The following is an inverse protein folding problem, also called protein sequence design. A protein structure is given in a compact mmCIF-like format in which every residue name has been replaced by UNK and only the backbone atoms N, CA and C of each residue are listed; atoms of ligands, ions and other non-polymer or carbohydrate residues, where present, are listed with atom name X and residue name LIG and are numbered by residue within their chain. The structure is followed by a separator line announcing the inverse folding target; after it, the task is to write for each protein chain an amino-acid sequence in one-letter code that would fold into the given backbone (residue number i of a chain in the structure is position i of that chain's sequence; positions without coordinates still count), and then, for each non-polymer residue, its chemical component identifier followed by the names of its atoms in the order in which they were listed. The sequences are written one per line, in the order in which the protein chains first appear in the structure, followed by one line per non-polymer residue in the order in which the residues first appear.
data_IF_831175752227
#
_entry.id   IF_831175752227
#
_cell.length_a   1.000
_cell.length_b   1.000
_cell.length_c   1.000
_cell.angle_alpha   90.00
_cell.angle_beta   90.00
_cell.angle_gamma   90.00
#
_symmetry.space_group_name_H-M   'P 1'
#
loop_
_entity.id
_entity.type
_entity.pdbx_description
1 polymer ?
#
# COMPACT_ATOMS: atom_id res chain seq x y z
N UNK A 1 20.81 74.59 10.11
CA UNK A 1 20.90 73.73 10.99
C UNK A 1 21.72 72.53 10.28
N UNK A 2 22.96 72.52 11.25
CA UNK A 2 22.75 71.82 12.43
C UNK A 2 23.33 70.35 11.66
N UNK A 3 25.03 70.22 11.72
CA UNK A 3 25.58 69.22 12.21
C UNK A 3 25.09 67.63 12.64
N UNK A 4 25.92 66.55 11.96
CA UNK A 4 26.79 65.70 13.06
C UNK A 4 26.85 64.70 12.40
N UNK A 5 28.16 64.42 11.51
CA UNK A 5 29.18 63.47 12.35
C UNK A 5 29.18 62.44 12.42
N UNK A 6 29.30 61.25 11.99
CA UNK A 6 29.64 60.01 12.38
C UNK A 6 30.63 58.60 11.37
N UNK A 7 31.80 59.28 10.93
CA UNK A 7 32.54 58.63 10.73
C UNK A 7 32.78 57.44 11.77
N UNK A 8 32.32 55.60 11.43
CA UNK A 8 32.92 55.33 12.33
C UNK A 8 33.93 53.82 11.66
N UNK A 9 34.70 53.75 11.64
CA UNK A 9 36.04 52.79 11.35
C UNK A 9 35.20 51.38 11.52
N UNK A 10 35.39 50.63 10.24
CA UNK A 10 35.03 49.25 10.40
C UNK A 10 36.50 48.63 9.79
N UNK A 11 37.20 48.48 11.48
CA UNK A 11 38.17 47.78 11.54
C UNK A 11 37.10 46.96 11.91
N UNK A 12 38.07 45.29 10.97
CA UNK A 12 38.45 44.12 11.33
C UNK A 12 38.79 43.46 10.29
N UNK A 13 40.03 42.82 9.32
CA UNK A 13 40.56 41.77 8.76
C UNK A 13 40.55 40.62 9.99
N UNK A 14 39.65 39.66 9.94
CA UNK A 14 40.01 38.71 10.96
C UNK A 14 40.04 37.69 9.30
N UNK A 15 41.41 37.45 9.20
CA UNK A 15 42.27 36.23 8.48
C UNK A 15 41.62 34.84 9.01
N UNK A 16 41.03 34.54 8.53
CA UNK A 16 40.48 32.98 9.43
C UNK A 16 40.92 31.90 8.66
N UNK A 17 42.07 31.50 8.80
CA UNK A 17 43.25 30.37 8.17
C UNK A 17 41.88 29.14 7.81
N UNK A 18 41.62 28.73 6.63
CA UNK A 18 41.58 28.19 5.99
C UNK A 18 42.04 26.62 6.35
N UNK A 19 41.28 25.33 6.88
CA UNK A 19 41.90 24.50 6.91
C UNK A 19 42.84 23.43 5.78
N UNK A 20 43.89 22.54 6.19
CA UNK A 20 44.71 21.82 5.55
C UNK A 20 44.12 20.96 5.01
N UNK A 21 44.62 20.45 3.81
CA UNK A 21 44.54 19.53 2.55
C UNK A 21 44.27 18.19 3.49
N UNK A 22 42.92 17.57 3.36
CA UNK A 22 42.95 16.13 3.67
C UNK A 22 43.22 15.38 2.59
N UNK A 23 44.38 14.51 3.21
CA UNK A 23 44.96 13.67 2.33
C UNK A 23 44.05 12.48 2.32
N UNK A 24 43.64 11.76 1.25
CA UNK A 24 42.69 10.74 1.22
C UNK A 24 43.56 8.91 1.49
N UNK A 25 42.96 8.89 2.52
CA UNK A 25 43.17 7.66 3.25
C UNK A 25 42.90 6.48 1.89
N UNK A 26 43.91 5.54 1.90
CA UNK A 26 43.49 4.24 0.67
C UNK A 26 42.86 3.43 1.21
N UNK A 27 41.66 3.43 2.74
CA UNK A 27 40.91 2.32 2.97
C UNK A 27 39.84 2.81 2.35
N UNK A 28 39.70 3.41 0.81
CA UNK A 28 38.18 2.90 -0.10
C UNK A 28 37.48 1.78 0.39
N UNK A 29 36.85 0.93 1.70
CA UNK A 29 36.50 0.07 1.25
C UNK A 29 35.06 0.78 2.17
N UNK A 30 33.84 0.29 1.28
CA UNK A 30 32.54 0.71 1.41
C UNK A 30 32.09 2.13 1.15
N UNK A 31 32.26 2.17 -0.64
CA UNK A 31 31.41 2.56 -1.11
C UNK A 31 30.28 1.74 -1.47
N UNK A 32 29.31 1.85 -0.45
CA UNK A 32 28.06 1.46 -0.09
C UNK A 32 27.04 1.69 -1.26
N UNK A 33 26.39 1.67 -2.27
CA UNK A 33 25.73 2.09 -3.02
C UNK A 33 24.78 2.85 -2.07
N UNK A 34 24.13 3.99 -2.40
CA UNK A 34 22.85 4.83 -1.62
C UNK A 34 21.71 3.54 -2.05
N UNK A 35 21.60 2.99 -0.80
CA UNK A 35 20.26 2.64 -0.57
C UNK A 35 19.31 3.14 -1.43
N UNK A 36 18.94 3.38 -2.29
CA UNK A 36 17.68 3.40 -3.02
C UNK A 36 17.07 1.92 -2.41
N UNK A 37 16.51 1.37 -1.45
CA UNK A 37 15.63 0.94 -0.55
C UNK A 37 14.39 1.75 -0.18
N UNK A 38 13.63 2.62 -1.03
CA UNK A 38 12.32 2.44 -1.29
C UNK A 38 11.97 1.50 -2.00
N UNK A 39 12.17 -0.03 -1.83
CA UNK A 39 11.58 -1.30 -2.87
C UNK A 39 10.23 -1.54 -2.72
N UNK A 40 9.61 -0.40 -3.45
CA UNK A 40 7.97 -0.20 -3.56
C UNK A 40 7.82 -1.95 -2.91
N UNK A 41 6.86 -1.97 -2.22
CA UNK A 41 6.40 -3.05 -1.87
C UNK A 41 5.86 -3.66 -3.18
N UNK A 42 6.24 -4.74 -3.95
CA UNK A 42 5.45 -5.18 -5.12
C UNK A 42 4.64 -6.55 -5.11
N UNK A 43 4.84 -7.25 -3.78
CA UNK A 43 3.65 -8.53 -3.61
C UNK A 43 3.83 -7.80 -2.41
N UNK A 44 2.53 -8.05 -1.62
CA UNK A 44 2.00 -7.91 -0.21
C UNK A 44 0.71 -8.01 0.46
N UNK A 45 0.29 -9.30 0.89
CA UNK A 45 -1.35 -9.31 1.73
C UNK A 45 -1.57 -8.43 2.28
N UNK A 46 -2.47 -7.60 2.21
CA UNK A 46 -3.29 -6.69 2.88
C UNK A 46 -4.38 -7.94 3.72
N UNK A 47 -4.74 -7.46 5.44
CA UNK A 47 -6.34 -7.95 5.36
C UNK A 47 -6.72 -6.41 6.03
N UNK A 48 -7.84 -6.52 5.51
CA UNK A 48 -9.23 -5.35 6.17
C UNK A 48 -10.49 -5.42 6.48
N UNK A 49 -10.95 -5.40 7.63
CA UNK A 49 -12.45 -5.43 7.96
C UNK A 49 -13.30 -5.06 7.09
N UNK A 50 -14.08 -5.04 7.22
CA UNK A 50 -15.88 -4.54 6.56
C UNK A 50 -15.65 -2.87 7.05
N UNK A 51 -15.97 -2.32 6.22
CA UNK A 51 -15.84 -0.81 6.13
C UNK A 51 -14.76 -0.39 6.90
N UNK A 52 -13.35 -0.58 6.73
CA UNK A 52 -12.35 -0.47 6.89
C UNK A 52 -11.27 0.51 4.79
N UNK A 53 -10.93 1.54 5.02
CA UNK A 53 -9.78 1.77 4.04
C UNK A 53 -8.40 1.55 4.43
N UNK A 54 -7.72 0.79 3.35
CA UNK A 54 -6.34 0.31 3.74
C UNK A 54 -5.97 1.02 2.23
N UNK A 55 -4.38 1.57 2.84
CA UNK A 55 -3.73 2.06 1.48
C UNK A 55 -2.43 1.02 1.49
N UNK A 56 -2.92 0.25 0.34
CA UNK A 56 -1.56 -0.19 -0.30
C UNK A 56 -0.74 0.68 -1.35
N UNK A 57 0.42 0.76 -1.27
CA UNK A 57 1.29 1.44 -2.22
C UNK A 57 0.49 3.01 -3.06
N UNK A 58 0.47 3.20 -3.73
CA UNK A 58 -0.32 3.98 -4.47
C UNK A 58 -2.11 4.01 -4.77
N UNK A 59 -2.38 2.21 -4.07
CA UNK A 59 -3.95 2.58 -3.73
C UNK A 59 -4.52 2.81 -2.99
N UNK A 60 -5.60 2.97 -2.70
CA UNK A 60 -6.48 3.35 -1.59
C UNK A 60 -7.58 2.13 -2.04
N UNK A 61 -8.10 1.54 -0.94
CA UNK A 61 -8.86 0.05 -1.23
C UNK A 61 -10.09 0.09 -0.24
N UNK A 62 -11.53 0.54 -0.77
CA UNK A 62 -12.72 0.70 0.30
C UNK A 62 -13.50 -0.29 -0.17
N UNK A 63 -13.85 -1.51 1.30
CA UNK A 63 -15.22 -2.52 0.88
C UNK A 63 -16.32 -1.82 1.36
N UNK A 64 -16.92 -2.09 -0.01
CA UNK A 64 -18.33 -1.74 -0.41
C UNK A 64 -19.34 -3.01 0.11
N UNK A 65 -19.59 -3.82 -0.94
CA UNK A 65 -20.60 -5.00 -0.74
C UNK A 65 -19.37 -6.28 -0.36
N UNK A 66 -20.02 -7.40 1.03
CA UNK A 66 -19.77 -8.98 0.19
C UNK A 66 -21.06 -9.86 0.17
N UNK A 67 -20.89 -10.26 -0.85
CA UNK A 67 -21.99 -11.78 -0.93
C UNK A 67 -21.83 -12.97 -0.62
N UNK A 68 -21.84 -13.60 0.58
CA UNK A 68 -21.72 -15.29 1.15
C UNK A 68 -22.49 -16.11 1.03
N UNK A 69 -22.32 -17.13 0.21
CA UNK A 69 -23.10 -18.48 -0.52
C UNK A 69 -21.81 -19.33 -0.22
N UNK A 70 -21.27 -19.42 0.92
CA UNK A 70 -19.92 -20.38 1.37
C UNK A 70 -20.88 -21.55 1.83
N UNK A 71 -21.00 -22.50 1.30
CA UNK A 71 -21.65 -23.76 2.23
C UNK A 71 -20.95 -24.16 3.51
N UNK A 72 -21.56 -24.23 4.84
CA UNK A 72 -21.20 -23.51 6.16
C UNK A 72 -20.82 -24.83 6.63
N UNK A 73 -20.20 -24.60 8.00
CA UNK A 73 -19.31 -25.92 8.57
C UNK A 73 -20.50 -26.75 8.96
N UNK A 74 -20.47 -27.74 8.60
CA UNK A 74 -20.98 -28.43 9.31
C UNK A 74 -22.21 -29.29 8.35
N UNK A 75 -22.51 -28.53 7.44
CA UNK A 75 -23.52 -28.95 5.64
C UNK A 75 -23.44 -29.84 5.02
N UNK A 76 -24.05 -30.53 4.41
CA UNK A 76 -23.99 -31.20 2.90
C UNK A 76 -24.20 -30.33 1.80
N UNK A 77 -23.76 -29.63 0.96
CA UNK A 77 -24.16 -28.65 -0.08
C UNK A 77 -24.34 -29.42 -1.36
N UNK A 78 -24.87 -29.38 -2.22
CA UNK A 78 -25.14 -30.31 -3.38
C UNK A 78 -23.94 -29.19 -4.40
N UNK A 79 -24.11 -28.03 -4.05
CA UNK A 79 -23.44 -26.96 -4.83
C UNK A 79 -22.12 -26.20 -4.17
N UNK A 80 -21.45 -26.00 -4.93
CA UNK A 80 -19.74 -25.57 -4.08
C UNK A 80 -20.20 -24.63 -4.00
N UNK A 81 -20.59 -23.53 -3.11
CA UNK A 81 -20.72 -22.28 -2.74
C UNK A 81 -19.93 -20.97 -3.11
N UNK A 82 -19.72 -20.19 -3.03
CA UNK A 82 -18.84 -19.02 -3.18
C UNK A 82 -19.11 -18.07 -2.27
N UNK A 83 -18.02 -16.71 -2.35
CA UNK A 83 -17.57 -15.89 -1.59
C UNK A 83 -17.54 -14.53 -2.86
N UNK A 84 -18.05 -13.42 -2.64
CA UNK A 84 -18.11 -12.24 -3.90
C UNK A 84 -17.78 -11.07 -2.80
N UNK A 85 -16.29 -10.42 -3.25
CA UNK A 85 -16.08 -9.10 -2.58
C UNK A 85 -16.04 -8.01 -3.34
N UNK A 86 -16.67 -7.08 -3.29
CA UNK A 86 -16.95 -5.58 -3.95
C UNK A 86 -16.25 -4.78 -3.29
N UNK A 87 -15.02 -4.29 -4.22
CA UNK A 87 -14.27 -3.48 -3.66
C UNK A 87 -14.37 -2.11 -4.36
N UNK A 88 -14.14 -0.75 -4.12
CA UNK A 88 -13.47 0.31 -4.84
C UNK A 88 -12.40 0.53 -4.82
N UNK A 89 -11.61 0.85 -5.79
CA UNK A 89 -10.19 0.77 -5.65
C UNK A 89 -9.70 2.62 -6.24
N UNK A 90 -9.04 3.75 -5.47
CA UNK A 90 -8.76 4.87 -5.94
C UNK A 90 -7.45 5.02 -5.73
N UNK A 91 -6.58 5.55 -6.76
CA UNK A 91 -5.26 5.76 -7.07
C UNK A 91 -5.16 7.30 -6.35
N UNK A 92 -3.74 7.35 -4.76
CA UNK A 92 -4.05 8.57 -3.86
C UNK A 92 -3.36 9.50 -4.65
N UNK A 93 -1.89 8.97 -5.19
CA UNK A 93 -0.97 10.21 -5.97
C UNK A 93 -1.21 10.68 -7.21
N UNK A 94 -2.63 9.91 -7.67
CA UNK A 94 -3.19 10.67 -9.27
C UNK A 94 -4.61 11.65 -8.87
N UNK A 95 -3.88 12.77 -9.02
CA UNK A 95 -5.45 13.96 -8.70
C UNK A 95 -6.38 13.63 -9.60
N UNK A 96 -7.28 13.66 -9.42
CA UNK A 96 -8.89 13.26 -9.99
C UNK A 96 -8.95 11.56 -10.50
N UNK A 97 -8.09 11.32 -10.09
CA UNK A 97 -8.21 9.63 -10.00
C UNK A 97 -9.85 9.10 -9.92
N UNK A 98 -10.38 8.78 -10.90
CA UNK A 98 -11.61 8.33 -10.69
C UNK A 98 -11.47 6.42 -10.20
N UNK A 99 -12.28 6.60 -9.26
CA UNK A 99 -12.65 4.91 -8.28
C UNK A 99 -13.04 4.54 -9.29
N UNK A 100 -12.54 3.05 -9.16
CA UNK A 100 -12.82 1.71 -9.57
C UNK A 100 -13.56 0.25 -8.88
N UNK A 101 -14.84 0.14 -9.33
CA UNK A 101 -15.31 -1.42 -8.84
C UNK A 101 -14.50 -2.53 -9.15
N UNK A 102 -14.18 -3.34 -8.11
CA UNK A 102 -13.30 -4.64 -8.81
C UNK A 102 -14.33 -5.93 -7.93
N UNK A 103 -14.84 -6.44 -8.57
CA UNK A 103 -15.40 -7.97 -8.01
C UNK A 103 -14.13 -9.09 -7.45
N UNK A 104 -14.20 -9.53 -6.78
CA UNK A 104 -12.75 -10.63 -6.42
C UNK A 104 -13.87 -11.63 -5.74
N UNK A 105 -13.66 -13.15 -6.39
CA UNK A 105 -14.67 -14.32 -5.98
C UNK A 105 -13.63 -15.28 -5.58
N UNK A 106 -13.91 -15.76 -4.29
CA UNK A 106 -13.41 -17.26 -3.92
C UNK A 106 -14.49 -18.25 -4.19
N UNK A 107 -13.99 -19.03 -4.99
CA UNK A 107 -14.57 -20.47 -4.93
C UNK A 107 -14.08 -21.62 -4.36
N UNK A 108 -15.13 -22.59 -3.79
CA UNK A 108 -14.55 -24.03 -3.15
C UNK A 108 -14.14 -24.72 -4.10
N UNK A 109 -13.15 -25.27 -3.65
CA UNK A 109 -12.25 -26.01 -4.90
C UNK A 109 -11.81 -25.68 -6.02
N UNK A 110 -11.90 -24.34 -6.16
CA UNK A 110 -11.46 -23.79 -7.64
C UNK A 110 -10.09 -22.32 -7.23
N UNK A 111 -9.51 -22.59 -8.43
CA UNK A 111 -8.70 -21.40 -8.07
C UNK A 111 -9.38 -19.64 -7.81
N UNK A 112 -8.95 -18.96 -6.69
CA UNK A 112 -9.13 -17.91 -6.94
C UNK A 112 -9.43 -16.87 -7.89
N UNK A 113 -10.64 -16.29 -8.96
CA UNK A 113 -10.86 -15.39 -9.54
C UNK A 113 -9.95 -13.87 -9.18
N UNK A 114 -8.94 -13.70 -9.84
CA UNK A 114 -8.25 -12.44 -9.88
C UNK A 114 -8.65 -10.70 -10.65
N UNK A 115 -8.65 -9.99 -9.85
CA UNK A 115 -8.86 -8.96 -10.74
C UNK A 115 -7.43 -7.64 -10.84
N UNK A 116 -7.80 -6.86 -12.25
CA UNK A 116 -6.46 -5.95 -12.22
C UNK A 116 -7.12 -4.89 -12.34
N UNK A 117 -6.15 -3.84 -12.32
CA UNK A 117 -6.55 -2.20 -11.50
C UNK A 117 -5.14 -1.42 -11.39
N UNK A 118 -4.93 -0.40 -12.27
CA UNK A 118 -3.93 0.42 -12.39
C UNK A 118 -2.66 -0.06 -12.10
N UNK A 119 -2.32 -1.49 -12.98
CA UNK A 119 -1.07 -2.23 -12.99
C UNK A 119 -0.42 -3.52 -11.82
N UNK A 120 -1.94 -3.21 -10.95
CA UNK A 120 -1.78 -4.54 -10.00
C UNK A 120 -2.65 -5.56 -10.07
N UNK A 121 -2.34 -6.60 -9.67
CA UNK A 121 -3.00 -8.16 -9.73
C UNK A 121 -3.74 -8.07 -8.46
N UNK A 122 -4.79 -7.99 -7.94
CA UNK A 122 -5.61 -8.19 -6.56
C UNK A 122 -6.20 -9.88 -6.89
N UNK A 123 -6.28 -10.67 -5.82
CA UNK A 123 -6.22 -11.90 -5.49
C UNK A 123 -7.01 -11.93 -3.97
N UNK A 124 -8.46 -12.75 -4.25
CA UNK A 124 -8.65 -12.61 -2.75
C UNK A 124 -8.68 -14.24 -2.17
N UNK A 125 -7.73 -14.40 -0.55
CA UNK A 125 -7.00 -15.25 -0.36
C UNK A 125 -7.94 -15.70 0.64
N UNK A 126 -8.65 -15.20 1.14
CA UNK A 126 -9.49 -15.51 2.24
C UNK A 126 -10.80 -14.62 2.97
N UNK A 127 -11.56 -14.73 3.44
CA UNK A 127 -12.89 -14.33 3.99
C UNK A 127 -12.77 -14.63 5.19
N UNK A 128 -13.28 -14.05 6.37
CA UNK A 128 -13.67 -14.63 7.76
C UNK A 128 -14.91 -14.07 7.70
N UNK A 129 -15.61 -13.89 9.06
CA UNK A 129 -15.61 -15.60 9.38
C UNK A 129 -15.76 -16.88 8.08
N UNK A 130 -15.24 -18.04 8.37
CA UNK A 130 -16.56 -18.55 8.01
C UNK A 130 -17.73 -18.93 7.94
N UNK A 131 -18.44 -19.65 7.15
CA UNK A 131 -19.95 -19.75 7.35
C UNK A 131 -20.46 -20.92 8.75
N UNK A 132 -20.84 -20.94 9.37
CA UNK A 132 -21.55 -21.64 10.60
C UNK A 132 -23.15 -22.02 10.07
N UNK A 133 -23.66 -23.28 10.33
CA UNK A 133 -24.92 -23.64 10.18
C UNK A 133 -25.51 -22.63 11.08
N UNK A 134 -26.74 -21.80 10.75
CA UNK A 134 -27.83 -21.20 11.39
C UNK A 134 -27.13 -20.49 12.80
N UNK A 135 -25.92 -19.26 11.98
CA UNK A 135 -25.18 -18.77 12.34
C UNK A 135 -25.17 -17.33 11.11
N UNK A 136 -25.80 -16.37 11.34
CA UNK A 136 -25.75 -15.40 10.26
C UNK A 136 -24.65 -14.45 10.77
N UNK A 137 -23.51 -14.27 10.24
CA UNK A 137 -22.06 -13.37 10.81
C UNK A 137 -22.78 -11.98 10.54
N UNK A 138 -22.58 -10.99 11.73
CA UNK A 138 -22.62 -9.33 11.24
C UNK A 138 -21.94 -8.89 10.05
N UNK A 139 -22.37 -8.00 10.05
CA UNK A 139 -20.94 -7.69 8.51
C UNK A 139 -19.93 -7.49 8.92
N UNK A 140 -19.97 -6.30 9.94
CA UNK A 140 -18.80 -5.30 10.24
C UNK A 140 -17.80 -6.86 11.18
N UNK A 141 -17.95 -7.82 11.11
CA UNK A 141 -16.98 -9.00 11.59
C UNK A 141 -16.00 -9.14 10.21
N UNK A 142 -17.25 -9.26 9.08
CA UNK A 142 -15.96 -9.67 8.19
C UNK A 142 -14.25 -8.95 8.14
N UNK A 143 -13.98 -9.77 7.67
CA UNK A 143 -12.35 -9.84 7.16
C UNK A 143 -11.94 -10.56 5.77
N UNK A 144 -11.30 -9.36 5.00
CA UNK A 144 -10.96 -10.14 4.00
C UNK A 144 -9.22 -10.41 4.11
N UNK A 145 -8.87 -11.62 3.58
CA UNK A 145 -7.56 -11.18 3.00
C UNK A 145 -7.11 -11.23 1.30
N UNK A 146 -6.31 -9.96 1.03
CA UNK A 146 -6.38 -9.69 -0.48
C UNK A 146 -4.67 -10.03 -0.70
N UNK A 147 -4.26 -10.22 -1.38
CA UNK A 147 -2.89 -10.78 -2.08
C UNK A 147 -2.93 -9.54 -3.50
N UNK A 148 -2.06 -8.25 -3.27
CA UNK A 148 -1.61 -7.62 -4.64
C UNK A 148 -0.36 -7.62 -4.49
N UNK A 149 -0.46 -7.60 -5.97
CA UNK A 149 1.06 -7.98 -6.58
C UNK A 149 0.78 -6.92 -7.50
N UNK A 150 2.09 -6.78 -8.53
CA UNK A 150 2.15 -5.74 -9.48
C UNK A 150 1.74 -6.97 -10.81
N UNK A 151 1.40 -6.48 -12.12
CA UNK A 151 0.62 -7.15 -13.09
C UNK A 151 2.12 -7.15 -13.71
N UNK A 152 2.53 -8.55 -14.48
CA UNK A 152 3.72 -8.60 -15.44
C UNK A 152 3.06 -7.73 -16.50
N UNK A 153 4.42 -7.35 -17.03
CA UNK A 153 4.68 -6.78 -18.49
C UNK A 153 4.12 -7.10 -19.10
N UNK A 154 3.70 -7.35 -20.24
CA UNK A 154 3.66 -8.20 -21.20
C UNK A 154 4.54 -7.39 -22.13
N UNK A 155 6.13 -8.23 -22.71
CA UNK A 155 7.51 -8.10 -23.50
C UNK A 155 6.29 -7.47 -25.41
#
# INVERSE_FOLDING_TARGET
MNTIWMILLSTLAATGCYGSPVSPDPRISKITPVSASSALKTNGVVKMRFDEIVTYADLELRWLEVHDSRCPTGVNCFWAGEVKVILEVTRTMVEGSKPVELQLTLQSRREPVTASVFGYVLELLNVYPYPKDKVTPVRSNYVVEIKISKAAQAR
#
